data_IF_382430658395
#
_entry.id   IF_382430658395
#
_cell.length_a   1.000
_cell.length_b   1.000
_cell.length_c   1.000
_cell.angle_alpha   90.00
_cell.angle_beta   90.00
_cell.angle_gamma   90.00
#
_symmetry.space_group_name_H-M   'P 1'
#
loop_
_entity.id
_entity.type
_entity.pdbx_description
1 polymer ?
#
# COMPACT_ATOMS: atom_id res chain seq x y z
N UNK A 1 17.34 26.90 -12.32
CA UNK A 1 18.54 26.50 -12.84
C UNK A 1 19.88 25.93 -12.18
N UNK A 2 20.22 24.67 -12.64
CA UNK A 2 21.18 24.46 -11.69
C UNK A 2 22.28 24.53 -11.98
N UNK A 3 22.94 25.94 -11.43
CA UNK A 3 24.06 27.04 -11.52
C UNK A 3 25.68 26.33 -11.29
N UNK A 4 25.67 25.23 -10.96
CA UNK A 4 26.88 24.53 -10.46
C UNK A 4 26.95 22.91 -11.15
N UNK A 5 27.76 22.32 -10.53
CA UNK A 5 28.25 20.66 -10.79
C UNK A 5 27.33 20.12 -9.99
N UNK A 6 27.95 20.48 -8.58
CA UNK A 6 27.07 19.69 -7.15
C UNK A 6 25.46 19.69 -7.67
N UNK A 7 24.85 21.04 -8.01
CA UNK A 7 23.49 21.13 -8.43
C UNK A 7 22.95 20.19 -9.73
N UNK A 8 23.69 20.10 -10.69
CA UNK A 8 23.13 19.69 -11.76
C UNK A 8 22.99 18.05 -11.31
N UNK A 9 24.12 17.24 -10.82
CA UNK A 9 24.38 15.98 -9.47
C UNK A 9 22.93 15.92 -9.01
N UNK A 10 22.55 16.78 -8.49
CA UNK A 10 21.06 16.57 -7.45
C UNK A 10 20.10 16.22 -7.83
N UNK A 11 19.92 17.23 -9.06
CA UNK A 11 18.96 17.04 -9.96
C UNK A 11 18.90 15.56 -10.71
N UNK A 12 19.84 15.33 -11.32
CA UNK A 12 19.48 13.57 -11.68
C UNK A 12 19.56 12.90 -10.86
N UNK A 13 19.75 13.30 -9.85
CA UNK A 13 19.36 12.12 -8.41
C UNK A 13 18.30 11.77 -8.05
N UNK A 14 17.71 13.11 -8.24
CA UNK A 14 16.45 13.42 -8.03
C UNK A 14 15.46 12.69 -8.68
N UNK A 15 15.77 12.80 -10.14
CA UNK A 15 14.92 12.30 -10.98
C UNK A 15 15.11 10.96 -11.24
N UNK A 16 16.22 10.15 -10.85
CA UNK A 16 16.10 8.86 -10.78
C UNK A 16 15.28 8.23 -9.53
N UNK A 17 16.06 8.69 -8.91
CA UNK A 17 15.08 8.73 -7.15
C UNK A 17 13.64 8.73 -7.24
N UNK A 18 13.07 9.78 -7.98
CA UNK A 18 11.61 10.24 -8.47
C UNK A 18 10.63 9.25 -9.09
N UNK A 19 11.73 8.49 -10.24
CA UNK A 19 10.85 7.65 -11.10
C UNK A 19 10.86 6.02 -10.06
N UNK A 20 11.91 5.99 -9.60
CA UNK A 20 12.03 4.74 -8.59
C UNK A 20 11.07 4.66 -7.28
N UNK A 21 10.76 5.92 -6.74
CA UNK A 21 9.91 6.17 -5.55
C UNK A 21 8.19 6.18 -6.62
N UNK A 22 8.07 6.69 -7.70
CA UNK A 22 6.98 7.10 -8.37
C UNK A 22 6.37 5.76 -8.70
N UNK A 23 7.24 4.63 -9.44
CA UNK A 23 6.74 3.12 -9.62
C UNK A 23 6.19 2.09 -8.46
N UNK A 24 6.94 2.14 -7.40
CA UNK A 24 6.53 1.82 -5.59
C UNK A 24 5.32 2.40 -5.23
N UNK A 25 5.47 3.64 -5.23
CA UNK A 25 4.13 4.34 -4.86
C UNK A 25 2.81 3.79 -6.00
N UNK A 26 2.70 3.82 -7.14
CA UNK A 26 2.32 3.61 -7.61
C UNK A 26 1.26 2.27 -7.77
N UNK A 27 2.54 1.27 -7.63
CA UNK A 27 2.36 -0.10 -7.01
C UNK A 27 1.42 -0.17 -5.78
N UNK A 28 2.07 0.08 -4.70
CA UNK A 28 0.96 -0.03 -3.61
C UNK A 28 -0.35 0.61 -3.61
N UNK A 29 -0.41 1.87 -3.74
CA UNK A 29 -1.67 2.52 -4.44
C UNK A 29 -2.51 1.35 -5.03
N UNK A 30 -2.31 1.06 -6.05
CA UNK A 30 -2.92 -0.04 -6.78
C UNK A 30 -3.33 -1.45 -6.28
N UNK A 31 -2.78 -2.10 -5.19
CA UNK A 31 -3.02 -3.33 -4.47
C UNK A 31 -3.44 -2.62 -3.51
N UNK A 32 -3.44 -1.43 -2.90
CA UNK A 32 -4.40 -0.97 -1.75
C UNK A 32 -6.15 -0.88 -2.12
N UNK A 33 -6.27 -0.16 -3.30
CA UNK A 33 -7.55 -0.58 -4.02
C UNK A 33 -7.81 -1.54 -4.80
N UNK A 34 -6.97 -2.32 -4.98
CA UNK A 34 -7.39 -3.89 -5.13
C UNK A 34 -8.29 -4.94 -3.85
N UNK A 35 -7.42 -4.36 -3.11
CA UNK A 35 -7.52 -4.96 -1.41
C UNK A 35 -9.25 -4.11 -1.29
N UNK A 36 -9.65 -3.40 -1.49
CA UNK A 36 -10.52 -2.34 -0.80
C UNK A 36 -12.19 -2.66 -2.05
N UNK A 37 -11.21 -3.18 -3.54
CA UNK A 37 -12.78 -3.74 -4.00
C UNK A 37 -13.52 -4.79 -3.64
N UNK A 38 -11.87 -5.61 -3.10
CA UNK A 38 -12.57 -7.44 -2.88
C UNK A 38 -12.93 -7.09 -1.56
N UNK A 39 -12.89 -6.13 -0.81
CA UNK A 39 -13.78 -6.26 0.39
C UNK A 39 -14.98 -5.84 0.21
N UNK A 40 -15.62 -4.64 -0.51
CA UNK A 40 -16.65 -4.14 -1.12
C UNK A 40 -17.32 -5.08 -1.61
N UNK A 41 -16.57 -6.46 -2.61
CA UNK A 41 -17.52 -7.83 -3.34
C UNK A 41 -17.52 -8.29 -2.09
N UNK A 42 -16.60 -8.96 -1.10
CA UNK A 42 -17.12 -9.53 -0.40
C UNK A 42 -18.40 -8.87 0.22
N UNK A 43 -18.81 -8.16 0.92
CA UNK A 43 -19.88 -7.32 1.85
C UNK A 43 -21.16 -7.39 0.71
N UNK A 44 -21.00 -7.50 -0.44
CA UNK A 44 -21.90 -7.46 -1.38
C UNK A 44 -22.33 -9.23 -1.54
N UNK A 45 -21.68 -9.90 -1.97
CA UNK A 45 -21.44 -11.39 -1.98
C UNK A 45 -20.58 -12.43 -0.76
N UNK A 46 -21.30 -12.85 0.04
CA UNK A 46 -20.39 -13.29 0.88
C UNK A 46 -20.43 -14.58 0.48
N UNK A 47 -18.78 -15.12 0.40
CA UNK A 47 -18.21 -16.41 0.10
C UNK A 47 -17.06 -16.97 0.62
N UNK A 48 -16.88 -17.70 0.31
CA UNK A 48 -15.57 -18.52 0.73
C UNK A 48 -14.35 -18.38 0.04
N UNK A 49 -14.67 -17.68 -1.71
CA UNK A 49 -13.67 -17.67 -2.38
C UNK A 49 -13.68 -16.15 -2.28
N UNK A 50 -14.26 -15.55 -2.26
CA UNK A 50 -14.23 -13.64 -2.16
C UNK A 50 -13.52 -13.63 -0.41
N UNK A 51 -13.73 -14.67 0.51
CA UNK A 51 -12.57 -14.51 1.66
C UNK A 51 -11.43 -15.10 1.33
N UNK A 52 -11.12 -15.87 0.28
CA UNK A 52 -9.83 -16.20 0.17
C UNK A 52 -8.92 -14.81 -0.67
N UNK A 53 -9.78 -14.18 -1.98
CA UNK A 53 -9.44 -13.52 -2.80
C UNK A 53 -9.04 -12.11 -1.96
N UNK A 54 -9.82 -11.66 -0.88
CA UNK A 54 -9.57 -10.72 0.38
C UNK A 54 -8.16 -11.00 0.93
N UNK A 55 -8.14 -11.97 1.29
CA UNK A 55 -6.98 -12.85 1.81
C UNK A 55 -5.39 -12.66 0.96
N UNK A 56 -5.33 -12.81 -0.25
CA UNK A 56 -4.80 -13.04 -1.04
C UNK A 56 -4.01 -11.38 -1.46
N UNK A 57 -5.07 -10.56 -1.61
CA UNK A 57 -5.05 -9.21 -1.94
C UNK A 57 -4.53 -8.40 -0.82
N UNK A 58 -4.92 -8.61 0.77
CA UNK A 58 -4.15 -7.95 1.38
C UNK A 58 -2.81 -8.50 2.01
N UNK A 59 -2.11 -9.49 1.55
CA UNK A 59 -1.14 -10.46 1.92
C UNK A 59 0.01 -9.63 0.74
N UNK A 60 -0.59 -9.81 -0.59
CA UNK A 60 0.12 -8.80 -1.74
C UNK A 60 0.55 -7.49 -1.32
N UNK A 61 -0.61 -6.87 -0.66
CA UNK A 61 -0.37 -5.34 -0.21
C UNK A 61 0.76 -5.15 0.63
N UNK A 62 0.54 -6.08 1.97
CA UNK A 62 1.82 -6.16 3.28
C UNK A 62 2.77 -6.35 2.42
N UNK A 63 3.00 -7.52 1.46
CA UNK A 63 4.15 -7.82 0.82
C UNK A 63 4.92 -6.53 0.12
N UNK A 64 4.16 -5.41 -0.58
CA UNK A 64 4.63 -4.25 -1.31
C UNK A 64 4.91 -3.30 -0.35
N UNK A 65 4.29 -3.07 1.19
CA UNK A 65 4.71 -2.14 1.42
C UNK A 65 5.80 -1.98 2.67
N UNK A 66 6.38 -3.25 2.93
CA UNK A 66 7.28 -3.82 3.61
C UNK A 66 8.51 -3.67 2.51
N UNK A 67 8.51 -3.91 1.75
CA UNK A 67 9.30 -3.53 0.23
C UNK A 67 9.71 -2.14 -0.14
N UNK A 68 8.68 -1.56 0.07
CA UNK A 68 8.44 0.09 0.07
C UNK A 68 9.47 0.53 1.41
N UNK A 69 9.31 -0.23 2.45
CA UNK A 69 9.66 0.06 3.74
C UNK A 69 10.86 -0.01 3.73
N UNK A 70 11.86 -1.13 3.35
CA UNK A 70 12.97 -1.89 2.87
C UNK A 70 14.06 -0.76 1.65
N UNK A 71 13.21 -0.42 1.09
CA UNK A 71 13.80 0.17 0.11
C UNK A 71 13.62 2.09 0.20
N UNK A 72 13.66 1.86 1.52
CA UNK A 72 13.16 3.45 1.90
C UNK A 72 12.89 4.40 1.14
N UNK A 73 11.45 4.01 -0.03
CA UNK A 73 10.78 4.74 -0.60
C UNK A 73 9.74 5.21 0.74
N UNK A 74 9.46 4.50 1.54
CA UNK A 74 8.31 4.69 2.35
C UNK A 74 8.83 4.86 3.57
N UNK A 75 8.82 5.78 4.69
CA UNK A 75 9.22 5.69 6.17
C UNK A 75 7.83 4.84 6.87
N UNK A 76 8.76 4.20 8.06
CA UNK A 76 8.46 3.13 8.74
C UNK A 76 6.53 2.86 9.00
N UNK A 77 6.78 4.30 9.84
CA UNK A 77 5.63 4.69 10.38
C UNK A 77 4.65 4.84 9.32
N UNK A 78 4.40 5.71 8.23
CA UNK A 78 3.73 5.56 7.48
C UNK A 78 3.12 4.38 6.55
N UNK A 79 4.56 2.89 6.67
CA UNK A 79 3.98 1.60 6.22
C UNK A 79 2.78 1.11 7.09
N UNK A 80 3.83 1.54 8.68
CA UNK A 80 2.39 0.69 9.77
C UNK A 80 1.28 1.26 9.52
N UNK A 81 0.93 2.42 9.23
CA UNK A 81 -0.08 3.19 9.20
C UNK A 81 -1.14 2.55 8.04
N UNK A 82 -0.27 2.17 7.07
CA UNK A 82 -0.89 1.94 5.76
C UNK A 82 -1.87 0.23 6.21
N UNK A 83 -0.65 -0.33 6.57
CA UNK A 83 -1.49 -1.68 7.12
C UNK A 83 -2.65 -1.51 8.07
N UNK A 84 -2.38 -1.00 9.15
CA UNK A 84 -3.41 -0.45 10.38
C UNK A 84 -4.41 -0.57 8.95
N UNK A 85 -4.36 0.54 8.44
CA UNK A 85 -5.55 0.69 7.21
C UNK A 85 -6.60 -0.34 6.89
N UNK A 86 -5.73 -1.00 6.08
CA UNK A 86 -6.00 -2.31 5.54
C UNK A 86 -6.84 -3.45 6.41
N UNK A 87 -5.22 -3.39 7.45
CA UNK A 87 -6.52 -4.40 8.69
C UNK A 87 -7.60 -4.01 9.09
N UNK A 88 -7.88 -2.71 9.43
CA UNK A 88 -8.97 -2.46 9.61
C UNK A 88 -10.14 -2.78 8.76
N UNK A 89 -10.00 -2.19 7.61
CA UNK A 89 -10.90 -2.27 6.33
C UNK A 89 -11.53 -3.77 6.32
N UNK A 90 -10.58 -4.95 6.17
CA UNK A 90 -10.63 -6.59 6.24
C UNK A 90 -11.23 -6.89 7.31
N UNK A 91 -11.17 -6.45 8.58
CA UNK A 91 -11.93 -7.24 9.79
C UNK A 91 -13.40 -6.69 10.02
N UNK A 92 -13.46 -5.16 9.31
CA UNK A 92 -14.92 -4.66 8.57
C UNK A 92 -15.92 -5.28 8.31
N UNK A 93 -14.95 -5.94 7.31
CA UNK A 93 -15.62 -6.61 5.85
C UNK A 93 -15.71 -7.93 6.36
N UNK A 94 -15.17 -8.51 6.88
CA UNK A 94 -15.48 -10.11 7.71
C UNK A 94 -16.15 -10.53 8.79
N UNK A 95 -16.04 -9.29 9.69
CA UNK A 95 -17.05 -9.21 11.31
C UNK A 95 -17.65 -7.98 11.15
N UNK A 96 -19.05 -8.28 11.11
CA UNK A 96 -19.39 -7.15 10.97
C UNK A 96 -20.15 -6.35 11.75
N UNK A 97 -19.59 -7.08 13.57
CA UNK A 97 -19.78 -6.39 15.00
C UNK A 97 -18.93 -6.70 15.93
N UNK A 98 -18.69 -5.73 17.12
CA UNK A 98 -18.27 -4.97 17.40
C UNK A 98 -17.51 -5.27 18.51
N UNK A 99 -16.51 -4.12 19.13
CA UNK A 99 -15.45 -3.83 20.12
C UNK A 99 -14.62 -1.91 19.97
N UNK A 100 -15.67 -1.32 20.29
CA UNK A 100 -15.71 -0.81 21.80
C UNK A 100 -14.72 -1.02 22.63
N UNK A 101 -13.84 -0.15 22.77
CA UNK A 101 -12.79 0.12 23.87
C UNK A 101 -11.72 1.37 23.28
#
# INVERSE_FOLDING_TARGET
MANNKSSKKRVEIAERNRLQNKAYKSAMRTLMKRCFSACDAYTATPGDEAKATVQSSLNAAFSKIDKAVKRGVLHRNSGAHQKARLTVAVKKAIDPAPTAG
#
